data_IF_783271537471
#
_entry.id   IF_783271537471
#
_cell.length_a   1.000
_cell.length_b   1.000
_cell.length_c   1.000
_cell.angle_alpha   90.00
_cell.angle_beta   90.00
_cell.angle_gamma   90.00
#
_symmetry.space_group_name_H-M   'P 1'
#
loop_
_entity.id
_entity.type
_entity.pdbx_description
1 polymer ?
#
# COMPACT_ATOMS: atom_id res chain seq x y z
N UNK A 1 7.93 2.20 39.05
CA UNK A 1 8.67 1.14 38.43
C UNK A 1 7.40 0.09 37.22
N UNK A 2 6.70 -0.50 37.65
CA UNK A 2 5.58 -1.21 36.36
C UNK A 2 5.28 -0.60 35.34
N UNK A 3 5.09 0.70 35.69
CA UNK A 3 4.22 1.82 34.11
C UNK A 3 5.30 1.98 33.67
N UNK A 4 6.80 2.00 33.42
CA UNK A 4 7.73 2.45 32.74
C UNK A 4 8.02 0.91 31.56
N UNK A 5 7.73 -0.26 31.77
CA UNK A 5 7.74 -1.29 31.28
C UNK A 5 7.31 -1.45 30.55
N UNK A 6 5.70 -1.06 30.40
CA UNK A 6 4.64 -1.47 29.86
C UNK A 6 4.39 -0.46 28.38
N UNK A 7 4.87 0.73 28.84
CA UNK A 7 5.50 2.30 27.75
C UNK A 7 6.31 1.51 26.64
N UNK A 8 7.15 0.75 27.26
CA UNK A 8 8.08 0.29 26.55
C UNK A 8 7.78 -1.02 25.48
N UNK A 9 6.84 -1.44 25.76
CA UNK A 9 6.45 -3.03 25.27
C UNK A 9 5.45 -2.68 23.95
N UNK A 10 4.60 -1.52 24.27
CA UNK A 10 3.84 -0.76 23.32
C UNK A 10 4.26 -0.83 21.96
N UNK A 11 5.34 0.34 22.38
CA UNK A 11 6.10 0.94 21.36
C UNK A 11 6.52 0.18 20.71
N UNK A 12 7.46 -0.89 21.25
CA UNK A 12 8.06 -1.94 20.30
C UNK A 12 6.94 -3.08 19.39
N UNK A 13 5.73 -3.10 19.61
CA UNK A 13 4.87 -4.18 19.45
C UNK A 13 4.53 -3.16 18.28
N UNK A 14 3.96 -1.82 18.50
CA UNK A 14 3.28 -0.77 17.06
C UNK A 14 4.19 -1.01 16.41
N UNK A 15 5.68 -0.68 16.44
CA UNK A 15 6.40 -0.10 15.54
C UNK A 15 7.31 -1.81 14.26
N UNK A 16 6.48 -2.91 15.24
CA UNK A 16 6.64 -3.91 14.59
C UNK A 16 5.76 -4.57 13.73
N UNK A 17 4.31 -4.09 14.17
CA UNK A 17 3.06 -4.22 13.19
C UNK A 17 3.42 -2.97 12.25
N UNK A 18 3.74 -2.15 12.22
CA UNK A 18 3.86 -0.90 11.32
C UNK A 18 4.73 -1.69 10.03
N UNK A 19 5.92 -2.32 10.21
CA UNK A 19 6.89 -2.45 9.72
C UNK A 19 6.12 -3.95 8.95
N UNK A 20 5.91 -4.22 9.81
CA UNK A 20 4.92 -5.97 8.80
C UNK A 20 4.46 -5.29 7.85
N UNK A 21 3.00 -4.29 8.26
CA UNK A 21 2.43 -4.03 6.84
C UNK A 21 2.87 -3.10 5.53
N UNK A 22 4.10 -2.52 6.31
CA UNK A 22 4.99 -1.96 5.13
C UNK A 22 5.34 -2.53 3.92
N UNK A 23 5.87 -4.17 4.91
CA UNK A 23 6.25 -4.69 3.62
C UNK A 23 5.57 -5.25 2.98
N UNK A 24 4.04 -5.77 3.33
CA UNK A 24 2.95 -6.10 2.25
C UNK A 24 2.72 -4.91 1.47
N UNK A 25 3.07 -3.70 2.01
CA UNK A 25 2.16 -2.55 0.87
C UNK A 25 3.52 -2.31 0.16
N UNK A 26 4.59 -2.24 0.35
CA UNK A 26 6.31 -2.10 -0.43
C UNK A 26 5.37 -3.07 -1.46
N UNK A 27 5.71 -4.85 -1.32
CA UNK A 27 5.27 -5.26 -2.32
C UNK A 27 4.13 -5.42 -3.37
N UNK A 28 3.02 -4.97 -2.78
CA UNK A 28 1.59 -4.44 -3.60
C UNK A 28 2.13 -3.56 -4.71
N UNK A 29 3.00 -2.66 -4.14
CA UNK A 29 3.48 -1.52 -5.23
C UNK A 29 4.52 -1.90 -6.01
N UNK A 30 5.11 -2.56 -5.84
CA UNK A 30 6.37 -3.23 -6.59
C UNK A 30 5.55 -4.06 -7.75
N UNK A 31 4.11 -5.06 -7.39
CA UNK A 31 3.86 -5.95 -7.98
C UNK A 31 2.57 -4.85 -9.18
N UNK A 32 2.41 -3.45 -8.63
CA UNK A 32 1.53 -2.62 -9.50
C UNK A 32 2.45 -1.77 -11.01
N UNK A 33 3.68 -1.98 -10.04
CA UNK A 33 4.87 -1.07 -11.00
C UNK A 33 5.19 -2.56 -12.46
N UNK A 34 5.24 -3.51 -11.86
CA UNK A 34 5.29 -4.58 -12.96
C UNK A 34 4.40 -4.93 -13.93
N UNK A 35 3.15 -4.53 -13.06
CA UNK A 35 1.86 -5.04 -14.19
C UNK A 35 1.58 -3.76 -15.26
N UNK A 36 2.49 -2.65 -15.25
CA UNK A 36 2.37 -1.32 -16.30
C UNK A 36 3.12 -1.95 -17.17
N UNK A 37 4.44 -2.65 -16.92
CA UNK A 37 5.12 -3.29 -18.16
C UNK A 37 5.17 -4.24 -18.42
N UNK A 38 4.57 -5.02 -17.66
CA UNK A 38 4.59 -6.95 -17.98
C UNK A 38 4.00 -6.78 -19.05
N UNK A 39 3.84 -7.71 -20.30
CA UNK A 39 3.15 -8.69 -21.05
C UNK A 39 2.83 -9.85 -21.26
N UNK A 40 2.02 -10.75 -21.87
CA UNK A 40 1.82 -12.05 -21.97
C UNK A 40 0.34 -11.94 -20.84
N UNK A 41 -0.41 -13.08 -21.55
CA UNK A 41 -1.80 -13.25 -20.76
C UNK A 41 -1.74 -14.90 -20.22
N UNK A 42 -0.40 -15.41 -20.60
CA UNK A 42 -0.66 -16.94 -20.30
C UNK A 42 0.78 -17.14 -19.06
N UNK A 43 0.68 -18.29 -18.34
CA UNK A 43 1.62 -18.63 -17.50
C UNK A 43 3.01 -18.83 -17.96
N UNK A 44 4.15 -19.00 -17.87
CA UNK A 44 5.10 -19.95 -18.38
C UNK A 44 4.98 -21.19 -17.49
N UNK A 45 5.68 -22.03 -17.67
CA UNK A 45 5.91 -23.61 -16.98
C UNK A 45 6.43 -22.70 -15.48
N UNK A 46 7.36 -22.42 -14.96
CA UNK A 46 8.05 -22.04 -14.12
C UNK A 46 6.70 -21.09 -13.16
N UNK A 47 6.43 -20.28 -13.51
CA UNK A 47 5.27 -19.63 -13.22
C UNK A 47 4.13 -20.60 -13.03
N UNK A 48 3.94 -21.72 -13.64
CA UNK A 48 2.77 -22.54 -13.21
C UNK A 48 2.66 -23.43 -12.23
N UNK A 49 4.42 -23.78 -12.00
CA UNK A 49 4.68 -24.69 -10.66
C UNK A 49 3.89 -23.72 -9.25
N UNK A 50 4.95 -22.06 -9.31
CA UNK A 50 4.48 -20.99 -8.38
C UNK A 50 2.89 -20.60 -8.25
N UNK A 51 2.09 -20.92 -9.42
CA UNK A 51 0.48 -20.91 -8.57
C UNK A 51 0.28 -21.71 -8.05
N UNK A 52 0.41 -22.75 -8.31
CA UNK A 52 0.17 -23.78 -7.17
C UNK A 52 0.70 -23.62 -5.58
N UNK A 53 2.06 -23.12 -5.74
CA UNK A 53 2.36 -23.22 -4.41
C UNK A 53 1.75 -21.77 -3.57
N UNK A 54 1.41 -20.44 -4.50
CA UNK A 54 0.41 -19.80 -3.58
C UNK A 54 -0.73 -20.20 -3.62
N UNK A 55 -1.81 -21.20 -4.27
CA UNK A 55 -3.04 -21.82 -4.24
C UNK A 55 -3.10 -22.56 -3.26
N UNK A 56 -1.83 -23.45 -2.61
CA UNK A 56 -1.72 -24.11 -1.27
C UNK A 56 -1.81 -22.67 -0.09
N UNK A 57 -0.82 -22.17 0.18
CA UNK A 57 -0.58 -20.99 0.61
C UNK A 57 -2.17 -20.38 1.10
N UNK A 58 -3.08 -19.77 -0.05
CA UNK A 58 -4.42 -19.63 0.19
C UNK A 58 -5.47 -20.57 0.77
N UNK A 59 -5.09 -22.09 0.80
CA UNK A 59 -5.49 -22.84 1.42
C UNK A 59 -5.27 -22.55 2.81
N UNK A 60 -4.18 -22.55 3.15
CA UNK A 60 -3.87 -22.74 4.64
C UNK A 60 -4.53 -21.16 5.26
N UNK A 61 -4.44 -20.22 4.11
CA UNK A 61 -5.14 -18.59 4.99
C UNK A 61 -6.61 -19.11 5.43
N UNK A 62 -7.47 -19.93 4.35
CA UNK A 62 -8.87 -20.57 4.47
C UNK A 62 -8.74 -21.45 5.62
N UNK A 63 -7.64 -22.58 5.92
CA UNK A 63 -8.10 -23.13 7.28
C UNK A 63 -7.96 -22.36 8.43
N UNK A 64 -6.92 -21.69 8.44
CA UNK A 64 -7.07 -20.64 9.44
C UNK A 64 -7.75 -19.69 10.04
N UNK A 65 -8.44 -19.22 8.92
CA UNK A 65 -9.92 -18.38 8.54
C UNK A 65 -11.07 -19.13 9.72
N UNK A 66 -11.07 -20.65 8.96
CA UNK A 66 -12.27 -21.72 9.00
C UNK A 66 -11.76 -21.87 10.91
N UNK A 67 -10.66 -22.09 11.38
CA UNK A 67 -10.37 -22.47 12.97
C UNK A 67 -10.29 -21.31 13.81
N UNK A 68 -11.64 -20.74 14.47
CA UNK A 68 -11.97 -19.84 14.87
C UNK A 68 -11.33 -18.69 14.52
N UNK A 69 -11.41 -18.19 13.63
CA UNK A 69 -10.56 -16.95 12.90
C UNK A 69 -9.01 -16.84 13.22
N UNK A 70 -8.19 -17.49 13.29
CA UNK A 70 -6.93 -17.50 13.59
C UNK A 70 -6.19 -16.44 12.52
N UNK A 71 -6.60 -15.47 13.19
CA UNK A 71 -5.63 -14.21 11.99
C UNK A 71 -4.09 -14.32 12.50
N UNK A 72 -3.99 -15.09 13.29
CA UNK A 72 -2.32 -14.86 13.38
C UNK A 72 -1.72 -15.66 12.47
N UNK A 73 -2.16 -17.05 12.47
CA UNK A 73 -1.69 -18.05 11.26
C UNK A 73 -2.22 -17.50 9.67
N UNK A 74 -3.30 -16.85 9.41
CA UNK A 74 -3.75 -16.31 8.30
C UNK A 74 -2.78 -15.20 7.94
N UNK A 75 -2.34 -14.26 8.48
CA UNK A 75 -1.65 -13.28 8.64
C UNK A 75 0.17 -13.65 8.19
N UNK A 76 0.40 -15.30 8.51
CA UNK A 76 1.61 -15.55 8.11
C UNK A 76 1.07 -16.01 7.33
N UNK A 77 0.62 -16.48 6.27
CA UNK A 77 0.08 -17.42 5.50
C UNK A 77 0.16 -16.06 4.18
N UNK A 78 -0.49 -14.49 4.26
CA UNK A 78 -0.23 -13.44 3.67
C UNK A 78 0.96 -14.01 3.36
N UNK A 79 2.31 -13.51 4.35
CA UNK A 79 3.52 -12.97 4.56
C UNK A 79 4.56 -14.05 3.56
N UNK A 80 4.08 -15.37 3.42
CA UNK A 80 4.48 -16.63 3.32
C UNK A 80 4.55 -16.20 1.52
N UNK A 81 2.88 -16.05 1.11
CA UNK A 81 2.84 -15.23 -0.20
C UNK A 81 3.82 -13.79 -0.91
N UNK A 82 3.75 -12.93 -0.28
CA UNK A 82 4.64 -11.79 -0.49
C UNK A 82 6.17 -12.12 -0.41
N UNK A 83 6.69 -13.00 0.50
CA UNK A 83 7.72 -13.33 0.54
C UNK A 83 8.28 -14.61 -1.18
N UNK A 84 7.15 -15.27 -1.83
CA UNK A 84 7.46 -16.16 -2.53
C UNK A 84 7.41 -15.14 -3.55
N UNK A 85 6.00 -14.21 -3.83
CA UNK A 85 6.10 -12.62 -5.06
C UNK A 85 7.24 -11.86 -5.27
N UNK A 86 8.05 -11.39 -3.73
CA UNK A 86 9.09 -10.92 -3.76
C UNK A 86 10.73 -11.43 -4.27
N UNK A 87 10.48 -13.15 -4.09
CA UNK A 87 11.36 -13.64 -4.69
C UNK A 87 11.47 -14.15 -6.30
N UNK A 88 10.61 -14.03 -6.61
CA UNK A 88 10.27 -14.84 -8.01
C UNK A 88 9.51 -13.65 -9.15
N UNK A 89 9.35 -12.82 -8.88
CA UNK A 89 8.58 -12.12 -9.66
C UNK A 89 10.02 -10.67 -9.55
N UNK A 90 9.77 -10.85 -11.11
CA UNK A 90 10.86 -9.74 -12.14
C UNK A 90 10.09 -8.78 -13.26
N UNK A 91 11.35 -8.27 -13.94
CA UNK A 91 10.91 -7.19 -15.14
C UNK A 91 10.57 -8.57 -16.45
N UNK A 92 10.59 -9.44 -16.17
CA UNK A 92 10.79 -10.62 -17.63
C UNK A 92 9.06 -11.67 -16.86
N UNK A 93 9.00 -11.26 -15.76
CA UNK A 93 7.58 -12.45 -15.14
C UNK A 93 6.30 -11.64 -16.19
N UNK A 94 5.24 -12.89 -16.48
CA UNK A 94 4.17 -12.59 -17.01
C UNK A 94 3.25 -11.64 -16.15
N UNK A 95 2.40 -10.78 -17.35
CA UNK A 95 1.14 -10.46 -16.38
C UNK A 95 0.08 -10.89 -15.85
N UNK A 96 0.28 -11.91 -16.29
CA UNK A 96 -1.02 -12.99 -15.90
C UNK A 96 -0.45 -13.36 -14.33
N UNK A 97 0.48 -13.80 -14.57
CA UNK A 97 0.82 -14.21 -13.08
C UNK A 97 1.62 -12.80 -11.99
N UNK A 98 1.69 -12.03 -12.27
CA UNK A 98 2.08 -10.66 -11.36
C UNK A 98 0.61 -10.07 -11.21
N UNK A 99 -0.48 -10.21 -12.16
CA UNK A 99 -1.92 -10.03 -11.37
C UNK A 99 -2.28 -10.73 -10.75
N UNK A 100 -2.20 -12.13 -11.07
CA UNK A 100 -2.65 -12.98 -9.69
C UNK A 100 -2.16 -12.77 -8.93
N UNK A 101 -0.68 -12.65 -8.04
CA UNK A 101 0.13 -12.65 -7.17
C UNK A 101 -0.88 -11.26 -6.58
N UNK A 102 -0.54 -10.09 -7.07
CA UNK A 102 -2.06 -8.54 -7.03
C UNK A 102 -2.73 -9.00 -6.72
N UNK A 103 -3.55 -9.94 -6.97
CA UNK A 103 -5.23 -10.40 -6.53
C UNK A 103 -5.25 -10.47 -5.61
N UNK A 104 -4.30 -12.05 -5.22
CA UNK A 104 -3.90 -12.58 -4.20
C UNK A 104 -3.78 -12.04 -2.47
N UNK A 105 -3.01 -11.37 -2.88
CA UNK A 105 -2.46 -10.68 -1.88
C UNK A 105 -3.37 -9.43 -1.33
N UNK A 106 -4.09 -9.38 -2.09
CA UNK A 106 -4.88 -7.79 -1.67
C UNK A 106 -6.36 -8.38 -1.58
N UNK A 107 -6.70 -8.98 -2.24
CA UNK A 107 -7.94 -10.07 -1.49
C UNK A 107 -7.88 -10.74 -0.57
N UNK A 108 -6.86 -10.84 -0.22
CA UNK A 108 -6.91 -11.54 1.27
C UNK A 108 -6.70 -10.84 2.43
N UNK A 109 -5.82 -9.52 2.06
CA UNK A 109 -5.55 -8.62 3.03
C UNK A 109 -6.61 -7.60 3.57
N UNK A 110 -7.39 -7.66 2.51
CA UNK A 110 -9.45 -6.63 2.71
C UNK A 110 -9.55 -7.61 3.18
N UNK A 111 -9.86 -8.76 3.38
CA UNK A 111 -10.88 -9.68 4.22
C UNK A 111 -10.39 -9.68 5.89
N UNK A 112 -8.83 -9.33 5.94
CA UNK A 112 -9.05 -9.00 7.24
C UNK A 112 -8.48 -7.33 7.70
N UNK A 113 -9.52 -6.39 6.84
CA UNK A 113 -9.01 -5.05 6.81
C UNK A 113 -7.83 -4.41 7.03
N UNK A 114 -6.62 -4.82 5.80
CA UNK A 114 -5.50 -4.57 5.78
C UNK A 114 -5.74 -3.41 4.58
N UNK A 115 -5.05 -2.33 4.68
CA UNK A 115 -5.49 -1.49 3.93
C UNK A 115 -3.80 -0.88 3.17
N UNK A 116 -3.69 -2.50 2.33
CA UNK A 116 -2.58 -2.65 1.63
C UNK A 116 -2.15 -1.76 -0.10
N UNK A 117 -3.58 -1.82 -0.45
CA UNK A 117 -3.77 -1.48 -1.62
C UNK A 117 -4.53 -0.18 -1.27
N UNK A 118 -3.60 0.99 -1.13
CA UNK A 118 -3.68 2.57 -1.17
C UNK A 118 -3.89 2.70 -2.70
N UNK A 119 -5.49 2.83 -2.63
CA UNK A 119 -6.10 3.53 -4.39
C UNK A 119 -5.42 4.90 -4.37
N UNK A 120 -4.60 5.11 -5.18
CA UNK A 120 -3.90 6.70 -5.61
C UNK A 120 -5.18 7.43 -5.63
N UNK A 121 -6.13 7.92 -4.43
CA UNK A 121 -7.56 8.85 -5.04
C UNK A 121 -7.49 9.61 -6.06
N UNK A 122 -8.17 9.40 -6.76
CA UNK A 122 -8.53 10.65 -7.52
C UNK A 122 -8.59 12.15 -7.06
N UNK A 123 -8.53 12.05 -5.31
CA UNK A 123 -8.04 13.25 -4.69
C UNK A 123 -6.88 13.70 -4.79
N UNK A 124 -5.66 13.04 -5.27
CA UNK A 124 -4.31 13.54 -5.74
C UNK A 124 -3.96 13.97 -7.13
N UNK A 125 -5.24 14.01 -7.87
CA UNK A 125 -4.71 14.90 -9.40
C UNK A 125 -5.79 16.79 -8.84
N UNK A 126 -6.79 15.98 -7.62
CA UNK A 126 -7.43 17.39 -7.09
C UNK A 126 -6.73 18.37 -6.59
N UNK A 127 -6.13 17.67 -6.07
CA UNK A 127 -4.68 18.25 -4.55
C UNK A 127 -3.24 18.93 -5.61
N UNK A 128 -3.18 18.23 -6.28
CA UNK A 128 -2.20 18.56 -7.40
C UNK A 128 -2.42 20.15 -8.14
N UNK A 129 -3.71 19.96 -8.83
CA UNK A 129 -4.48 20.96 -9.29
C UNK A 129 -4.37 22.16 -8.36
N UNK A 130 -5.22 21.37 -7.01
CA UNK A 130 -5.44 22.93 -6.38
C UNK A 130 -4.19 23.44 -5.96
N UNK A 131 -2.83 22.72 -5.67
CA UNK A 131 -2.06 23.32 -5.48
C UNK A 131 -0.88 24.33 -6.63
N UNK A 132 -1.08 23.70 -7.53
CA UNK A 132 -1.05 24.57 -8.61
C UNK A 132 -1.69 25.68 -9.02
N UNK A 133 -2.94 25.61 -8.87
CA UNK A 133 -3.91 27.19 -8.81
C UNK A 133 -3.50 28.04 -7.84
N UNK A 134 -3.07 27.42 -6.73
CA UNK A 134 -2.36 28.38 -4.75
C UNK A 134 -1.35 28.90 -5.92
N UNK A 135 -0.36 28.10 -6.30
CA UNK A 135 0.91 28.36 -6.71
C UNK A 135 1.14 29.49 -7.70
N UNK A 136 -0.33 29.35 -8.65
CA UNK A 136 -0.48 30.85 -9.55
C UNK A 136 -1.17 31.87 -9.00
N UNK A 137 -1.82 31.80 -8.52
CA UNK A 137 -2.59 32.77 -7.62
C UNK A 137 -1.27 33.58 -6.84
N UNK A 138 -0.48 32.64 -5.88
CA UNK A 138 0.38 33.64 -5.11
C UNK A 138 0.97 34.39 -5.99
N UNK A 139 1.81 33.97 -7.55
CA UNK A 139 2.43 34.74 -8.56
C UNK A 139 1.79 35.62 -9.36
N UNK A 140 0.63 35.56 -8.98
CA UNK A 140 -0.21 36.86 -9.53
C UNK A 140 -0.53 37.83 -8.52
N UNK A 141 -0.23 37.63 -7.51
CA UNK A 141 -0.33 38.22 -6.20
C UNK A 141 -1.65 38.53 -5.57
N UNK A 142 -2.40 37.35 -6.19
CA UNK A 142 -4.23 37.54 -5.38
C UNK A 142 -3.53 36.51 -4.09
N UNK A 143 -3.26 37.14 -3.02
CA UNK A 143 -3.12 36.26 -1.96
C UNK A 143 -4.96 35.42 -0.74
N UNK A 144 -5.74 36.30 -1.27
CA UNK A 144 -6.85 36.14 -0.70
C UNK A 144 -7.87 34.69 -1.67
N UNK A 145 -7.62 34.37 -2.92
CA UNK A 145 -7.37 33.28 -3.74
C UNK A 145 -6.94 31.69 -2.90
N UNK A 146 -4.83 32.58 -2.99
CA UNK A 146 -4.15 31.88 -2.07
C UNK A 146 -4.59 31.14 -1.28
N UNK A 147 -5.27 31.60 -0.09
CA UNK A 147 -5.66 31.46 1.34
C UNK A 147 -6.34 31.02 1.30
N UNK A 148 -8.05 31.10 0.88
CA UNK A 148 -8.87 29.86 0.00
C UNK A 148 -8.61 28.73 -0.27
N UNK A 149 -7.81 28.72 -1.09
CA UNK A 149 -7.18 27.27 -1.86
C UNK A 149 -6.56 26.75 -0.86
N UNK A 150 -5.63 27.27 -0.16
CA UNK A 150 -5.00 26.75 1.69
C UNK A 150 -5.85 26.12 2.68
N UNK A 151 -7.07 27.19 2.79
CA UNK A 151 -8.28 26.46 3.49
C UNK A 151 -9.23 25.58 2.66
N UNK A 152 -9.10 25.31 1.78
CA UNK A 152 -10.20 24.23 1.18
C UNK A 152 -9.17 22.82 1.25
N UNK A 153 -8.09 23.25 1.01
CA UNK A 153 -6.95 21.96 1.22
C UNK A 153 -6.99 21.57 2.62
N UNK A 154 -6.93 22.17 3.84
CA UNK A 154 -6.86 21.92 5.41
C UNK A 154 -7.95 21.08 5.73
N UNK A 155 -9.58 21.93 5.34
CA UNK A 155 -10.21 20.82 5.18
C UNK A 155 -10.64 19.75 4.87
N UNK A 156 -9.31 19.63 4.07
CA UNK A 156 -9.77 17.84 3.05
C UNK A 156 -8.79 17.14 3.67
N UNK A 157 -7.91 17.73 4.71
CA UNK A 157 -7.26 17.44 5.61
C UNK A 157 -5.74 17.02 4.82
N UNK A 158 -5.58 18.03 4.15
CA UNK A 158 -3.75 18.20 3.54
C UNK A 158 -3.32 19.64 4.19
N UNK A 159 -1.90 19.22 4.66
CA UNK A 159 -0.96 20.30 5.37
C UNK A 159 -0.14 20.35 4.02
N UNK A 160 0.08 21.89 3.64
CA UNK A 160 1.27 21.91 2.97
C UNK A 160 2.10 22.76 3.99
N UNK A 161 3.47 22.17 3.24
CA UNK A 161 4.54 22.88 3.58
C UNK A 161 5.27 23.39 2.23
N UNK A 162 5.66 24.98 2.31
CA UNK A 162 6.07 25.85 1.54
C UNK A 162 7.81 25.37 1.68
N UNK A 163 8.31 24.75 0.99
CA UNK A 163 9.90 24.59 0.92
C UNK A 163 10.86 25.56 -0.13
N UNK A 164 12.10 25.93 -0.16
CA UNK A 164 12.83 26.49 -1.09
C UNK A 164 12.60 25.27 -2.64
N UNK A 165 12.22 24.38 -2.58
CA UNK A 165 12.15 23.55 -3.36
C UNK A 165 11.22 23.54 -4.24
N UNK A 166 9.78 23.81 -3.63
CA UNK A 166 8.73 23.72 -4.11
C UNK A 166 7.70 23.64 -2.69
N UNK A 167 6.42 23.31 -3.07
CA UNK A 167 5.50 22.82 -2.31
C UNK A 167 5.21 21.57 -1.92
N UNK A 168 5.53 20.74 -0.70
CA UNK A 168 5.40 19.71 -0.30
C UNK A 168 4.12 19.72 0.98
N UNK A 169 3.70 18.62 0.13
CA UNK A 169 2.16 18.27 1.50
C UNK A 169 1.91 16.76 1.56
N UNK A 170 1.54 17.30 3.16
CA UNK A 170 0.91 15.49 3.51
C UNK A 170 0.00 15.60 4.32
N UNK A 171 -1.13 14.05 4.33
CA UNK A 171 -2.52 14.17 5.09
C UNK A 171 -1.90 13.84 6.43
N UNK A 172 -3.27 14.90 7.35
CA UNK A 172 -3.14 14.95 8.21
C UNK A 172 -3.15 13.50 9.17
#
# INVERSE_FOLDING_TARGET
>A
EMLRSLVGSEMCIRDSSSNALERIVTCVEQLKHYLEKAEGNEYVEAETALVKEVEALVEKYEEAMEDDFNTADAIAAIFEIVKLANTNTDAESTKAFVQFLFDKIVGLSDILGLIVNKKEEVLDEEVEKLIEERQAARKAKDFAKADEIRDKLADMGIILKDTREGVQWKRA
#
